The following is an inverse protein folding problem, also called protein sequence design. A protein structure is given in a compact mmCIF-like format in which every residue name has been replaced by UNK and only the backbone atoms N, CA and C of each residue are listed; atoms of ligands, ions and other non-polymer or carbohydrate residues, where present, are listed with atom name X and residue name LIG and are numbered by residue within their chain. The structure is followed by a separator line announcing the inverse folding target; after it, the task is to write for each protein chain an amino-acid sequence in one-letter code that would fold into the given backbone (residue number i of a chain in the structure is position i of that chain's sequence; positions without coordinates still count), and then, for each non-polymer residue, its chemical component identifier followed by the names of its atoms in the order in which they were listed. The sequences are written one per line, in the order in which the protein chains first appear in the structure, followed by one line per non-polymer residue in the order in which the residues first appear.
data_IF_847183802650
#
_entry.id   IF_847183802650
#
_cell.length_a   1.000
_cell.length_b   1.000
_cell.length_c   1.000
_cell.angle_alpha   90.00
_cell.angle_beta   90.00
_cell.angle_gamma   90.00
#
_symmetry.space_group_name_H-M   'P 1'
#
loop_
_entity.id
_entity.type
_entity.pdbx_description
1 polymer ?
#
# COMPACT_ATOMS: atom_id res chain seq x y z
N UNK A 1 1.02 18.42 11.04
CA UNK A 1 0.66 18.12 10.01
C UNK A 1 -0.79 17.83 9.44
N UNK A 2 -1.57 18.62 10.03
CA UNK A 2 -3.08 19.30 9.59
C UNK A 2 -3.19 20.07 9.23
N UNK A 3 -1.99 21.07 9.66
CA UNK A 3 -2.06 22.95 9.02
C UNK A 3 -1.29 23.04 8.05
N UNK A 4 -0.14 22.15 7.68
CA UNK A 4 0.81 22.38 6.85
C UNK A 4 1.37 20.67 6.14
N UNK A 5 1.05 20.49 4.49
CA UNK A 5 1.20 19.46 4.16
C UNK A 5 2.29 18.84 3.99
N UNK A 6 3.53 19.81 3.84
CA UNK A 6 5.06 19.69 3.34
C UNK A 6 5.40 19.23 4.75
N UNK A 7 4.90 19.53 6.08
CA UNK A 7 6.04 19.59 7.35
C UNK A 7 6.74 18.13 7.32
N UNK A 8 5.90 17.07 7.02
CA UNK A 8 6.57 15.69 7.19
C UNK A 8 7.71 15.75 6.35
N UNK A 9 8.05 16.37 4.74
CA UNK A 9 8.87 16.50 3.79
C UNK A 9 10.12 16.97 4.02
N UNK A 10 9.78 18.35 4.47
CA UNK A 10 10.91 19.26 5.26
C UNK A 10 11.34 18.98 6.24
N UNK A 11 10.81 18.23 7.12
CA UNK A 11 11.50 17.59 8.64
C UNK A 11 12.41 16.45 8.07
N UNK A 12 12.30 15.70 6.80
CA UNK A 12 13.08 14.54 6.31
C UNK A 12 14.36 15.27 5.86
N UNK A 13 13.86 16.29 5.32
CA UNK A 13 15.15 16.93 4.11
C UNK A 13 16.12 17.63 5.37
N UNK A 14 15.17 18.99 6.04
CA UNK A 14 16.01 19.01 7.49
C UNK A 14 16.84 18.53 8.44
N UNK A 15 16.44 17.62 8.42
CA UNK A 15 17.06 16.54 9.25
C UNK A 15 18.30 15.54 8.62
N UNK A 16 18.49 15.57 7.60
CA UNK A 16 19.44 14.85 6.97
C UNK A 16 20.61 16.54 6.71
N UNK A 17 20.24 17.48 6.89
CA UNK A 17 20.91 18.34 6.48
C UNK A 17 21.77 18.50 7.85
N UNK A 18 21.12 18.50 9.33
CA UNK A 18 21.66 18.22 10.32
C UNK A 18 22.11 16.96 11.09
N UNK A 19 22.29 16.49 9.76
CA UNK A 19 22.96 14.98 10.37
C UNK A 19 22.71 13.78 11.27
N UNK A 20 21.09 14.39 11.92
CA UNK A 20 19.96 13.78 12.54
C UNK A 20 19.44 12.85 11.51
N UNK A 21 20.07 11.66 11.21
CA UNK A 21 19.95 11.09 10.11
C UNK A 21 18.50 9.94 10.38
N UNK A 22 17.27 10.40 10.08
CA UNK A 22 16.44 9.56 10.58
C UNK A 22 16.52 7.87 9.80
N UNK A 23 16.06 6.92 10.88
CA UNK A 23 16.21 5.39 10.98
C UNK A 23 14.52 4.70 11.49
N UNK A 24 14.00 3.21 10.64
CA UNK A 24 13.47 2.67 10.71
C UNK A 24 13.49 1.30 10.87
N UNK A 25 13.71 0.47 12.17
CA UNK A 25 13.52 -0.48 12.13
C UNK A 25 12.36 -1.03 11.09
N UNK A 26 12.44 -2.04 10.41
CA UNK A 26 11.88 -3.18 9.89
C UNK A 26 11.27 -4.53 10.09
N UNK A 27 10.66 -4.48 10.37
CA UNK A 27 9.91 -5.73 10.62
C UNK A 27 8.86 -6.78 9.78
N UNK A 28 9.09 -8.24 9.73
CA UNK A 28 8.20 -9.06 9.53
C UNK A 28 6.98 -9.76 10.27
N UNK A 29 6.01 -10.19 9.58
CA UNK A 29 5.19 -11.33 10.22
C UNK A 29 4.87 -12.12 9.33
N UNK A 30 4.90 -13.19 9.66
CA UNK A 30 4.57 -14.74 9.08
C UNK A 30 3.39 -15.13 9.68
N UNK A 31 2.48 -15.53 8.60
CA UNK A 31 1.58 -16.52 8.43
C UNK A 31 1.69 -18.18 7.36
N UNK A 32 1.97 -19.13 8.12
CA UNK A 32 2.17 -20.13 7.04
C UNK A 32 0.34 -19.98 6.38
N UNK A 33 0.63 -21.41 5.32
CA UNK A 33 -0.07 -21.02 4.20
C UNK A 33 -1.28 -21.73 4.68
N UNK A 34 -1.47 -22.92 4.71
CA UNK A 34 -2.32 -23.63 6.51
C UNK A 34 -3.17 -22.75 6.98
N UNK A 35 -2.20 -21.56 7.60
CA UNK A 35 -3.39 -21.26 9.21
C UNK A 35 -3.97 -19.89 7.95
N UNK A 36 -3.46 -19.45 6.72
CA UNK A 36 -4.74 -18.49 6.11
C UNK A 36 -6.12 -19.17 6.50
N UNK A 37 -6.41 -20.05 5.59
CA UNK A 37 -7.86 -20.31 5.55
C UNK A 37 -8.30 -20.58 7.05
N UNK A 38 -7.75 -20.82 8.03
CA UNK A 38 -8.39 -21.12 9.52
C UNK A 38 -8.52 -19.18 9.91
N UNK A 39 -8.23 -18.15 9.30
CA UNK A 39 -8.67 -17.21 10.00
C UNK A 39 -10.23 -16.59 9.79
N UNK A 40 -10.18 -15.64 11.05
CA UNK A 40 -11.59 -15.43 11.09
C UNK A 40 -12.21 -14.53 10.19
N UNK A 41 -11.10 -14.09 9.42
CA UNK A 41 -11.72 -13.11 8.54
C UNK A 41 -10.66 -13.49 7.19
N UNK A 42 -10.36 -12.36 5.87
CA UNK A 42 -9.61 -12.74 4.81
C UNK A 42 -8.09 -11.84 5.47
N UNK A 43 -7.18 -12.88 5.65
CA UNK A 43 -5.90 -12.69 5.58
C UNK A 43 -5.31 -11.98 5.03
N UNK A 44 -5.82 -11.73 3.84
CA UNK A 44 -4.68 -11.39 2.22
C UNK A 44 -5.92 -9.58 1.96
N UNK A 45 -6.82 -9.59 2.80
CA UNK A 45 -7.51 -8.09 2.24
C UNK A 45 -6.63 -7.13 3.63
N UNK A 46 -6.24 -5.82 2.72
CA UNK A 46 -5.46 -4.57 2.76
C UNK A 46 -5.98 -4.08 4.19
N UNK A 47 -7.57 -4.02 4.16
CA UNK A 47 -7.89 -3.24 5.35
C UNK A 47 -7.66 -4.13 6.91
N UNK A 48 -7.64 -5.22 6.20
CA UNK A 48 -7.42 -6.08 7.70
C UNK A 48 -5.47 -5.52 8.42
N UNK A 49 -5.60 -6.18 9.75
CA UNK A 49 -3.95 -6.25 10.02
C UNK A 49 -3.97 -7.79 10.89
N UNK A 50 -3.13 -8.34 10.80
CA UNK A 50 -2.57 -9.60 11.42
C UNK A 50 -2.11 -8.57 13.13
N UNK A 51 -2.62 -9.76 13.96
CA UNK A 51 -2.20 -8.61 15.61
C UNK A 51 -1.17 -9.61 15.96
N UNK A 52 -0.42 -8.74 16.28
CA UNK A 52 0.98 -8.80 16.42
C UNK A 52 1.24 -10.18 17.87
N UNK A 53 -0.35 -10.09 18.66
CA UNK A 53 -0.28 -11.31 19.66
C UNK A 53 0.45 -12.85 18.98
N UNK A 54 -0.63 -12.53 17.92
CA UNK A 54 -0.84 -13.79 17.11
C UNK A 54 0.02 -13.75 16.05
N UNK A 55 0.69 -13.30 15.04
CA UNK A 55 1.94 -13.04 14.35
C UNK A 55 2.53 -12.01 14.70
N UNK A 56 3.71 -12.36 15.76
CA UNK A 56 5.19 -11.53 16.67
C UNK A 56 5.77 -10.89 15.32
N UNK A 57 5.71 -9.71 15.53
CA UNK A 57 7.15 -8.79 14.38
C UNK A 57 8.30 -10.00 14.64
N UNK A 58 8.87 -9.80 13.30
CA UNK A 58 10.44 -10.41 13.61
C UNK A 58 11.16 -9.60 13.09
N UNK A 59 12.08 -9.02 13.71
CA UNK A 59 13.12 -7.78 13.12
C UNK A 59 13.86 -8.16 11.71
N UNK A 60 13.94 -7.29 10.63
CA UNK A 60 15.14 -7.86 10.03
C UNK A 60 16.10 -6.93 9.42
N UNK A 61 15.73 -6.16 9.72
CA UNK A 61 17.04 -4.92 9.46
C UNK A 61 16.80 -3.13 10.19
N UNK A 62 17.13 -2.60 9.71
CA UNK A 62 17.43 -1.15 9.86
C UNK A 62 17.73 -0.53 8.37
N UNK A 63 16.57 0.33 8.37
CA UNK A 63 16.72 1.20 6.98
C UNK A 63 16.61 2.73 7.56
N UNK A 64 18.08 3.42 7.20
CA UNK A 64 18.43 4.97 7.39
C UNK A 64 18.50 5.65 6.52
N UNK A 65 17.97 7.03 6.42
CA UNK A 65 17.98 7.85 5.42
C UNK A 65 19.38 8.88 5.86
N UNK A 66 19.86 8.71 4.94
CA UNK A 66 21.23 9.42 5.10
C UNK A 66 22.26 10.43 4.20
N UNK A 67 21.20 10.49 3.30
CA UNK A 67 21.78 11.57 2.25
C UNK A 67 20.15 12.22 1.62
N UNK A 68 20.33 13.85 0.95
CA UNK A 68 19.43 14.12 0.52
C UNK A 68 19.48 14.11 -0.95
N UNK A 69 18.43 14.21 -1.97
CA UNK A 69 18.79 14.08 -3.43
C UNK A 69 19.70 15.40 -3.80
N UNK A 70 19.98 15.27 -4.45
CA UNK A 70 20.64 16.68 -5.20
C UNK A 70 19.18 17.48 -6.54
N UNK A 71 18.89 16.53 -6.91
CA UNK A 71 17.86 16.31 -8.07
C UNK A 71 17.00 16.15 -7.90
N UNK A 72 16.10 16.78 -7.10
CA UNK A 72 14.73 16.17 -6.91
C UNK A 72 13.67 15.68 -7.52
N UNK A 73 13.61 16.28 -8.71
CA UNK A 73 13.07 15.66 -10.05
C UNK A 73 13.53 14.92 -10.78
N UNK A 74 14.67 14.19 -11.14
CA UNK A 74 15.85 13.41 -11.58
C UNK A 74 15.43 11.92 -10.49
N UNK A 75 15.55 12.20 -9.24
CA UNK A 75 16.09 11.23 -8.58
C UNK A 75 15.00 10.75 -7.43
N UNK A 76 13.69 11.88 -7.31
CA UNK A 76 12.51 11.70 -6.53
C UNK A 76 11.30 11.35 -7.50
N UNK A 77 11.18 12.67 -8.50
CA UNK A 77 9.90 12.42 -9.15
C UNK A 77 9.83 11.51 -9.96
N UNK A 78 10.65 11.43 -10.50
CA UNK A 78 10.85 10.36 -11.62
C UNK A 78 11.02 8.73 -11.21
N UNK A 79 10.94 8.45 -10.20
CA UNK A 79 10.94 7.24 -9.54
C UNK A 79 9.63 6.37 -9.79
N UNK A 80 9.78 5.16 -10.64
CA UNK A 80 8.69 4.65 -11.04
C UNK A 80 8.42 2.90 -9.92
N UNK A 81 7.66 3.55 -8.80
CA UNK A 81 7.61 2.20 -8.48
C UNK A 81 6.12 1.64 -8.41
N UNK A 82 6.08 0.05 -8.85
CA UNK A 82 5.38 -1.07 -9.25
C UNK A 82 5.15 -1.93 -8.39
N UNK A 83 4.20 -2.62 -7.66
CA UNK A 83 4.43 -3.60 -6.97
C UNK A 83 4.43 -5.07 -7.62
N UNK A 84 4.03 -4.93 -9.15
CA UNK A 84 4.78 -5.73 -9.87
C UNK A 84 6.42 -6.27 -9.80
N UNK A 85 7.29 -5.35 -9.43
CA UNK A 85 9.05 -5.71 -9.63
C UNK A 85 8.88 -6.31 -8.38
N UNK A 86 8.84 -7.85 -8.29
CA UNK A 86 9.15 -8.35 -7.03
C UNK A 86 10.59 -9.23 -7.80
N UNK A 87 11.08 -9.98 -6.86
CA UNK A 87 12.63 -10.49 -6.57
C UNK A 87 12.26 -12.24 -6.24
N UNK A 88 12.83 -12.53 -7.04
CA UNK A 88 12.30 -14.66 -7.11
C UNK A 88 12.53 -15.01 -5.35
N UNK A 89 11.39 -15.93 -5.23
CA UNK A 89 10.94 -15.97 -3.53
C UNK A 89 10.06 -15.16 -3.13
N UNK A 90 9.55 -14.05 -4.01
CA UNK A 90 8.12 -13.14 -3.49
C UNK A 90 7.45 -13.36 -4.88
N UNK A 91 5.79 -13.98 -3.80
CA UNK A 91 5.03 -14.03 -4.97
C UNK A 91 4.15 -12.86 -4.36
N UNK A 92 2.93 -12.86 -5.50
CA UNK A 92 1.78 -12.19 -5.37
C UNK A 92 0.43 -12.48 -4.35
N UNK A 93 0.02 -11.81 -3.26
CA UNK A 93 -0.88 -12.07 -2.30
C UNK A 93 -2.86 -12.22 -3.16
N UNK A 94 -3.39 -12.92 -3.08
CA UNK A 94 -4.44 -12.77 -3.77
C UNK A 94 -5.25 -11.75 -3.59
N UNK A 95 -4.94 -11.12 -2.87
CA UNK A 95 -5.45 -9.52 -2.02
C UNK A 95 -5.89 -8.41 -3.45
N UNK A 96 -7.39 -8.30 -3.87
CA UNK A 96 -7.97 -7.63 -4.82
C UNK A 96 -7.12 -6.77 -5.15
N UNK A 97 -7.35 -5.67 -4.19
CA UNK A 97 -6.24 -4.45 -4.24
C UNK A 97 -4.66 -4.65 -4.64
N UNK A 98 -4.53 -5.35 -4.42
CA UNK A 98 -3.22 -5.69 -5.28
C UNK A 98 -2.96 -6.34 -6.54
N UNK A 99 -3.80 -7.24 -6.74
CA UNK A 99 -4.45 -7.77 -7.88
C UNK A 99 -4.70 -6.48 -8.95
N UNK A 100 -5.55 -5.53 -8.43
CA UNK A 100 -5.62 -4.13 -9.47
C UNK A 100 -4.59 -3.39 -9.46
N UNK A 101 -3.79 -2.64 -8.79
CA UNK A 101 -2.56 -2.32 -8.89
C UNK A 101 -1.35 -2.90 -9.32
N UNK A 102 -1.24 -4.45 -9.82
CA UNK A 102 -0.34 -4.87 -10.59
C UNK A 102 -0.60 -4.20 -12.25
N UNK A 103 -1.82 -4.11 -12.44
CA UNK A 103 -2.46 -3.26 -13.50
C UNK A 103 -1.89 -1.52 -13.57
N UNK A 104 -2.67 -1.14 -12.60
CA UNK A 104 -2.29 0.15 -12.51
C UNK A 104 -1.17 1.02 -12.56
N UNK A 105 -0.08 0.27 -11.69
CA UNK A 105 1.02 1.08 -11.99
C UNK A 105 1.67 1.04 -13.12
N UNK A 106 1.84 -0.14 -13.35
CA UNK A 106 2.62 -0.42 -15.01
C UNK A 106 2.23 0.54 -16.60
N UNK A 107 0.60 0.78 -16.02
CA UNK A 107 -0.36 1.91 -16.97
C UNK A 107 0.31 3.20 -16.82
N UNK A 108 -0.20 3.65 -15.55
CA UNK A 108 0.60 4.73 -15.12
C UNK A 108 1.79 5.60 -15.20
N UNK A 109 3.00 4.86 -14.64
CA UNK A 109 3.96 4.75 -15.18
C UNK A 109 4.23 5.19 -16.39
N UNK A 110 3.44 4.58 -17.77
CA UNK A 110 4.06 4.56 -19.26
C UNK A 110 3.23 6.11 -19.40
N UNK A 111 2.31 6.56 -18.82
CA UNK A 111 2.17 8.00 -18.99
C UNK A 111 2.74 9.27 -18.83
N UNK A 112 2.86 8.80 -17.03
CA UNK A 112 3.29 9.78 -16.02
C UNK A 112 4.92 10.05 -16.67
N UNK A 113 5.66 9.15 -17.04
CA UNK A 113 6.92 9.01 -17.39
C UNK A 113 7.73 8.82 -18.95
N UNK A 114 6.95 7.83 -19.67
CA UNK A 114 7.13 7.09 -20.77
C UNK A 114 7.51 5.52 -20.91
N UNK A 115 7.06 5.18 -22.22
CA UNK A 115 7.32 3.70 -22.24
C UNK A 115 8.46 3.00 -21.89
N UNK A 116 9.58 4.24 -21.58
CA UNK A 116 10.81 3.60 -21.45
C UNK A 116 11.67 4.07 -20.27
N UNK A 117 10.46 4.31 -19.39
CA UNK A 117 10.82 4.73 -17.81
C UNK A 117 11.35 3.69 -17.24
N UNK A 118 11.88 2.69 -17.35
CA UNK A 118 12.76 1.65 -16.58
C UNK A 118 14.09 2.01 -17.12
N UNK A 119 14.50 2.97 -17.97
CA UNK A 119 15.83 3.07 -18.52
C UNK A 119 16.20 4.84 -17.95
N UNK A 120 15.21 5.42 -17.56
CA UNK A 120 15.72 6.56 -16.33
C UNK A 120 16.59 5.87 -15.16
N UNK A 121 17.82 6.41 -14.88
CA UNK A 121 18.83 6.50 -14.21
C UNK A 121 18.17 5.94 -13.07
N UNK A 122 17.22 6.83 -12.07
CA UNK A 122 16.90 6.15 -10.94
C UNK A 122 16.09 4.87 -10.96
N UNK A 123 15.54 4.78 -12.12
CA UNK A 123 14.57 3.21 -12.05
C UNK A 123 15.70 2.51 -12.65
N UNK A 124 16.64 2.28 -13.67
CA UNK A 124 17.43 1.79 -14.66
C UNK A 124 17.82 0.19 -13.61
N UNK A 125 17.63 -0.89 -13.63
CA UNK A 125 18.60 -1.76 -13.08
C UNK A 125 20.27 -1.76 -12.90
N UNK A 126 20.86 -1.51 -11.73
CA UNK A 126 22.05 -1.74 -11.87
C UNK A 126 22.95 -3.11 -12.18
N UNK A 127 22.48 -4.09 -12.08
CA UNK A 127 23.01 -5.36 -12.89
C UNK A 127 21.85 -5.79 -14.05
N UNK A 128 22.54 -5.39 -15.80
CA UNK A 128 21.78 -5.73 -16.75
C UNK A 128 21.79 -6.85 -16.94
N UNK A 129 22.61 -7.84 -16.37
CA UNK A 129 22.31 -9.06 -16.45
C UNK A 129 21.22 -9.95 -16.17
N UNK A 130 20.67 -9.50 -15.39
CA UNK A 130 19.34 -10.11 -15.55
C UNK A 130 17.67 -10.03 -15.85
N UNK A 131 18.49 -8.66 -16.61
CA UNK A 131 17.16 -7.75 -16.99
C UNK A 131 16.16 -8.55 -18.25
N UNK A 132 15.15 -8.52 -18.06
CA UNK A 132 14.10 -8.96 -19.44
C UNK A 132 14.15 -8.18 -20.39
N UNK A 133 14.11 -6.97 -20.02
CA UNK A 133 14.10 -5.18 -21.10
C UNK A 133 15.04 -5.51 -21.67
N UNK A 134 14.65 -6.80 -23.05
CA UNK A 134 15.90 -6.53 -23.98
C UNK A 134 15.08 -6.21 -25.07
N UNK A 135 15.64 -5.71 -26.12
CA UNK A 135 14.80 -5.25 -27.35
C UNK A 135 13.47 -4.07 -27.22
N UNK A 136 13.05 -3.73 -27.90
CA UNK A 136 11.82 -2.88 -27.90
C UNK A 136 11.60 -1.72 -27.84
N UNK A 137 10.59 -1.15 -28.35
CA UNK A 137 10.31 -0.04 -28.37
C UNK A 137 10.86 1.10 -26.98
N UNK A 138 11.05 2.12 -28.28
CA UNK A 138 12.16 3.38 -27.24
C UNK A 138 13.69 2.60 -26.53
N UNK A 139 14.08 1.92 -26.63
CA UNK A 139 14.85 1.36 -26.02
C UNK A 139 16.34 1.85 -26.58
N UNK A 140 17.15 2.65 -25.52
CA UNK A 140 18.31 3.55 -26.39
C UNK A 140 19.68 3.01 -25.92
N UNK A 141 19.66 1.70 -24.73
CA UNK A 141 20.81 1.33 -24.15
C UNK A 141 21.10 -0.19 -24.94
N UNK A 142 21.00 -0.26 -26.09
CA UNK A 142 20.76 -1.61 -26.68
C UNK A 142 20.65 -2.67 -26.54
N UNK A 143 20.21 -4.11 -27.00
CA UNK A 143 19.63 -5.29 -26.92
C UNK A 143 20.28 -6.48 -25.93
N UNK A 144 21.34 -6.05 -24.85
CA UNK A 144 22.19 -6.73 -24.39
C UNK A 144 22.29 -8.34 -24.87
N UNK A 145 23.03 -8.39 -26.04
CA UNK A 145 23.07 -9.66 -27.02
C UNK A 145 22.07 -10.38 -27.23
N UNK A 146 20.86 -10.04 -27.25
CA UNK A 146 19.55 -11.08 -27.88
C UNK A 146 18.57 -10.18 -28.08
N UNK A 147 17.99 -10.47 -29.02
CA UNK A 147 17.11 -10.58 -29.66
C UNK A 147 15.50 -11.29 -29.02
N UNK A 148 15.69 -11.81 -28.23
CA UNK A 148 14.63 -12.68 -27.75
C UNK A 148 14.29 -12.12 -26.49
N UNK A 149 12.73 -11.84 -26.71
CA UNK A 149 12.44 -10.80 -24.99
C UNK A 149 10.71 -11.38 -25.03
N UNK A 150 10.72 -12.89 -24.98
CA UNK A 150 9.35 -13.96 -24.62
C UNK A 150 9.95 -14.62 -24.34
N UNK A 151 9.30 -15.89 -23.37
CA UNK A 151 9.43 -17.27 -22.90
C UNK A 151 7.67 -17.82 -22.93
N UNK A 152 8.09 -19.09 -22.98
CA UNK A 152 8.80 -19.84 -23.71
C UNK A 152 9.47 -19.51 -25.28
N UNK A 153 10.40 -20.24 -25.39
CA UNK A 153 10.81 -19.67 -26.66
C UNK A 153 11.58 -21.35 -27.79
N UNK A 154 11.55 -21.11 -28.78
CA UNK A 154 12.13 -22.55 -29.14
C UNK A 154 13.74 -22.73 -29.23
N UNK A 155 14.52 -21.71 -28.66
CA UNK A 155 15.86 -21.37 -28.25
C UNK A 155 16.55 -22.25 -27.21
N UNK A 156 15.13 -22.32 -25.73
CA UNK A 156 15.62 -22.85 -25.01
C UNK A 156 16.29 -21.57 -23.88
N UNK A 157 16.61 -20.33 -24.38
CA UNK A 157 17.02 -19.53 -23.39
C UNK A 157 15.85 -18.52 -22.97
N UNK A 158 15.64 -18.09 -21.03
CA UNK A 158 14.90 -17.36 -20.48
C UNK A 158 14.20 -18.75 -19.94
N UNK A 159 14.22 -19.20 -18.79
CA UNK A 159 13.42 -20.75 -18.66
C UNK A 159 13.31 -19.85 -16.93
N UNK A 160 11.44 -20.23 -16.86
CA UNK A 160 11.41 -20.30 -15.78
C UNK A 160 11.85 -21.21 -14.86
N UNK A 161 12.05 -20.63 -13.55
CA UNK A 161 12.35 -21.33 -12.34
C UNK A 161 11.69 -22.38 -11.17
N UNK A 162 11.54 -23.31 -11.48
CA UNK A 162 10.37 -24.10 -11.08
C UNK A 162 10.40 -24.11 -9.41
N UNK A 163 11.79 -23.94 -9.05
CA UNK A 163 12.27 -24.02 -7.56
C UNK A 163 11.09 -22.21 -6.62
N UNK A 164 10.66 -21.14 -7.71
CA UNK A 164 9.95 -19.81 -7.26
C UNK A 164 8.69 -19.97 -7.88
N UNK A 165 8.29 -21.29 -7.98
CA UNK A 165 6.69 -21.26 -9.09
C UNK A 165 5.35 -20.80 -7.59
N UNK A 166 4.68 -20.04 -8.47
CA UNK A 166 4.09 -19.44 -7.13
C UNK A 166 2.45 -20.69 -6.74
N UNK A 167 2.28 -21.03 -5.52
CA UNK A 167 1.44 -21.91 -4.91
C UNK A 167 0.01 -21.70 -6.51
N UNK A 168 -0.63 -23.26 -6.20
CA UNK A 168 -1.62 -23.07 -7.22
C UNK A 168 -2.85 -22.36 -6.62
N UNK A 169 -3.33 -21.49 -7.39
CA UNK A 169 -4.68 -20.44 -6.99
C UNK A 169 -6.01 -21.51 -7.13
N UNK A 170 -6.28 -22.05 -5.68
CA UNK A 170 -7.97 -22.81 -6.17
C UNK A 170 -8.71 -21.69 -6.18
N UNK A 171 -9.14 -21.72 -7.41
CA UNK A 171 -10.86 -21.17 -7.65
C UNK A 171 -11.85 -21.65 -7.76
N UNK A 172 -13.01 -21.17 -6.85
CA UNK A 172 -14.46 -21.80 -7.12
C UNK A 172 -15.55 -21.05 -6.87
N UNK A 173 -16.39 -20.96 -7.60
CA UNK A 173 -17.43 -19.94 -7.73
C UNK A 173 -17.42 -19.54 -9.17
N UNK A 174 -18.87 -18.71 -9.19
CA UNK A 174 -19.03 -17.89 -10.74
C UNK A 174 -18.10 -16.63 -10.74
N UNK A 175 -17.67 -16.03 -12.10
CA UNK A 175 -16.94 -15.09 -12.54
C UNK A 175 -17.92 -13.97 -12.46
N UNK A 176 -18.19 -13.32 -11.56
CA UNK A 176 -18.94 -11.81 -11.52
C UNK A 176 -18.34 -10.93 -10.73
N UNK A 177 -18.91 -9.45 -10.43
CA UNK A 177 -18.68 -8.23 -9.92
C UNK A 177 -18.52 -8.75 -8.64
N UNK A 178 -17.30 -8.96 -7.64
CA UNK A 178 -17.42 -8.54 -5.99
C UNK A 178 -18.10 -7.78 -5.41
N UNK A 179 -19.09 -8.16 -4.79
CA UNK A 179 -19.64 -7.00 -4.17
C UNK A 179 -19.27 -7.34 -2.27
N UNK A 180 -18.21 -6.46 -1.99
CA UNK A 180 -17.16 -6.07 -1.03
C UNK A 180 -18.48 -5.90 0.47
N UNK A 181 -19.44 -5.70 0.28
CA UNK A 181 -20.54 -5.66 1.10
C UNK A 181 -20.84 -6.57 2.02
N UNK A 182 -20.73 -7.62 0.95
CA UNK A 182 -20.80 -9.34 1.19
C UNK A 182 -19.99 -10.13 2.65
N UNK A 183 -18.57 -9.32 2.46
CA UNK A 183 -17.86 -9.29 3.32
C UNK A 183 -18.21 -8.82 4.56
N UNK A 184 -17.61 -10.13 5.69
CA UNK A 184 -18.07 -9.51 6.89
C UNK A 184 -17.30 -8.35 7.74
N UNK A 185 -17.25 -7.99 8.36
CA UNK A 185 -16.84 -6.79 9.63
C UNK A 185 -15.46 -6.38 9.66
N UNK A 186 -16.32 -4.70 8.89
CA UNK A 186 -14.94 -3.66 8.58
C UNK A 186 -14.94 -2.85 9.73
N UNK A 187 -15.73 -3.28 10.94
CA UNK A 187 -15.78 -2.37 12.01
C UNK A 187 -15.17 -2.36 13.28
N UNK A 188 -14.76 -4.14 13.79
CA UNK A 188 -14.07 -5.01 14.75
C UNK A 188 -12.79 -4.11 14.93
N UNK A 189 -12.04 -4.17 13.92
CA UNK A 189 -10.57 -4.06 13.82
C UNK A 189 -10.00 -2.57 14.24
N UNK A 190 -10.71 -1.55 13.66
CA UNK A 190 -11.42 -0.17 13.90
C UNK A 190 -11.64 0.34 15.28
N UNK A 191 -12.69 -0.46 15.72
CA UNK A 191 -13.19 0.07 17.06
C UNK A 191 -12.09 -0.60 18.14
N UNK A 192 -11.82 -1.81 17.70
CA UNK A 192 -10.18 -2.13 18.81
C UNK A 192 -9.23 -1.93 18.73
N UNK A 193 -9.08 -0.32 17.40
CA UNK A 193 -7.98 0.49 17.50
C UNK A 193 -7.98 1.41 18.49
N UNK A 194 -9.75 2.26 18.23
CA UNK A 194 -9.46 3.34 19.00
C UNK A 194 -9.82 3.19 20.64
N UNK A 195 -10.45 2.07 20.64
CA UNK A 195 -10.57 1.52 22.28
C UNK A 195 -8.79 1.53 22.75
N UNK A 196 -7.76 1.70 22.92
CA UNK A 196 -6.49 1.44 22.73
C UNK A 196 -6.06 2.89 23.07
N UNK A 197 -7.04 3.72 22.01
CA UNK A 197 -6.19 5.12 22.21
C UNK A 197 -6.40 6.25 23.59
N UNK A 198 -5.28 6.63 23.57
CA UNK A 198 -5.67 7.94 25.18
C UNK A 198 -6.84 8.80 24.55
N UNK A 199 -7.00 9.15 25.49
CA UNK A 199 -7.87 10.33 25.34
C UNK A 199 -8.30 11.75 24.60
N UNK A 200 -6.77 11.97 25.08
CA UNK A 200 -6.03 12.78 24.35
C UNK A 200 -5.49 12.47 22.37
N UNK A 201 -5.41 11.45 22.33
CA UNK A 201 -5.50 10.42 20.22
C UNK A 201 -6.83 10.90 20.21
N UNK A 202 -8.15 10.38 20.96
CA UNK A 202 -8.82 10.36 20.73
C UNK A 202 -10.07 11.67 20.46
N UNK A 203 -9.43 12.67 21.04
CA UNK A 203 -9.91 14.50 20.57
C UNK A 203 -9.28 15.39 19.52
N UNK A 204 -8.19 14.52 19.42
CA UNK A 204 -7.44 15.00 18.11
C UNK A 204 -7.76 13.88 16.60
N UNK A 205 -7.56 12.61 16.82
CA UNK A 205 -8.83 12.13 15.85
C UNK A 205 -10.09 12.84 15.45
N UNK A 206 -11.13 13.18 16.14
CA UNK A 206 -12.60 13.96 16.05
C UNK A 206 -12.29 15.23 15.23
N UNK A 207 -11.54 15.72 15.78
CA UNK A 207 -10.93 17.47 15.64
C UNK A 207 -10.67 17.13 14.08
N UNK A 208 -9.77 16.34 14.02
CA UNK A 208 -9.38 15.70 12.32
C UNK A 208 -9.96 15.71 11.82
N UNK A 209 -10.87 14.66 12.28
CA UNK A 209 -12.58 14.11 11.11
C UNK A 209 -12.89 15.34 10.79
N UNK A 210 -13.29 16.11 11.74
CA UNK A 210 -14.26 17.22 11.67
C UNK A 210 -13.47 18.41 10.33
N UNK A 211 -12.23 18.64 10.99
CA UNK A 211 -11.73 19.74 9.89
C UNK A 211 -11.69 19.04 8.71
N UNK A 212 -11.43 17.73 8.29
CA UNK A 212 -11.04 17.44 6.86
C UNK A 212 -12.26 17.12 5.96
N UNK A 213 -13.41 16.70 7.03
CA UNK A 213 -14.58 16.89 6.35
C UNK A 213 -15.27 18.22 5.88
N UNK A 214 -15.24 19.38 6.39
CA UNK A 214 -14.51 21.09 6.00
C UNK A 214 -16.14 21.01 5.43
N UNK A 215 -16.51 21.66 4.13
CA UNK A 215 -18.22 22.08 3.68
C UNK A 215 -18.93 20.88 3.33
N UNK A 216 -18.37 19.04 3.55
CA UNK A 216 -19.12 18.22 2.69
C UNK A 216 -21.04 18.65 3.20
N UNK A 217 -21.51 18.21 2.28
CA UNK A 217 -22.76 18.04 2.25
C UNK A 217 -23.05 17.13 4.15
N UNK A 218 -24.57 17.98 4.83
CA UNK A 218 -24.67 17.26 5.88
C UNK A 218 -24.92 16.12 5.59
N UNK A 219 -26.06 15.35 4.79
CA UNK A 219 -26.34 14.13 4.56
C UNK A 219 -24.93 12.73 4.49
N UNK A 220 -23.52 13.43 3.85
CA UNK A 220 -22.44 13.08 3.99
C UNK A 220 -21.73 12.67 5.45
N UNK A 221 -21.94 13.98 6.29
CA UNK A 221 -21.36 14.24 7.53
C UNK A 221 -22.24 13.04 8.29
N UNK A 222 -23.43 12.61 7.94
CA UNK A 222 -24.24 11.76 8.82
C UNK A 222 -24.15 10.56 8.49
N UNK A 223 -23.81 9.91 7.43
CA UNK A 223 -23.58 8.59 6.61
C UNK A 223 -22.12 8.78 7.46
N UNK A 224 -21.29 9.20 7.93
CA UNK A 224 -19.86 8.90 8.01
C UNK A 224 -19.99 8.85 9.59
N UNK A 225 -20.88 9.84 10.29
CA UNK A 225 -20.64 9.64 11.69
C UNK A 225 -21.45 8.10 11.84
N UNK A 226 -22.63 7.89 11.14
CA UNK A 226 -22.63 6.36 11.21
C UNK A 226 -21.91 5.36 10.98
N UNK A 227 -20.99 5.39 10.20
CA UNK A 227 -19.51 4.26 10.13
C UNK A 227 -19.55 4.24 11.23
N UNK A 228 -18.74 5.10 11.91
CA UNK A 228 -17.91 5.42 13.10
C UNK A 228 -18.54 5.07 14.10
N UNK A 229 -19.89 5.04 14.13
CA UNK A 229 -20.60 4.47 15.26
C UNK A 229 -21.44 3.01 15.24
N UNK A 230 -21.00 2.34 14.00
CA UNK A 230 -20.40 1.01 14.03
C UNK A 230 -19.34 0.01 14.36
N UNK A 231 -18.16 1.26 14.46
CA UNK A 231 -17.15 0.72 14.90
C UNK A 231 -16.72 0.59 16.58
N UNK A 232 -17.42 2.08 16.70
CA UNK A 232 -17.47 2.05 18.61
C UNK A 232 -18.45 3.29 18.38
N UNK A 233 -19.52 3.50 19.53
CA UNK A 233 -20.57 4.39 19.54
C UNK A 233 -19.80 5.94 20.47
N UNK A 234 -18.51 5.52 20.72
CA UNK A 234 -17.88 6.30 21.49
C UNK A 234 -17.25 7.63 20.32
N UNK A 235 -16.95 6.44 19.34
CA UNK A 235 -16.34 7.17 18.32
C UNK A 235 -17.17 7.93 17.18
N UNK A 236 -18.22 7.27 16.86
CA UNK A 236 -19.33 8.12 16.50
C UNK A 236 -19.91 9.07 17.20
N UNK A 237 -19.98 9.59 18.23
CA UNK A 237 -20.43 10.33 18.86
C UNK A 237 -19.22 11.49 19.10
N UNK A 238 -18.19 11.17 19.10
CA UNK A 238 -17.15 12.12 19.18
C UNK A 238 -16.95 12.85 18.04
N UNK A 239 -17.18 12.50 17.08
CA UNK A 239 -16.80 12.74 15.34
C UNK A 239 -18.76 13.97 15.63
N UNK A 240 -19.46 13.28 15.62
CA UNK A 240 -20.51 14.01 15.83
C UNK A 240 -20.60 15.57 16.51
N UNK A 241 -20.22 15.67 18.09
CA UNK A 241 -19.73 16.72 18.57
C UNK A 241 -18.57 17.70 18.07
N UNK A 242 -17.60 16.77 17.26
CA UNK A 242 -16.74 17.74 16.89
C UNK A 242 -17.23 18.37 15.27
N UNK A 243 -18.83 18.11 15.25
CA UNK A 243 -18.53 18.49 13.84
C UNK A 243 -20.48 19.58 14.18
N UNK A 244 -20.29 19.56 15.38
CA UNK A 244 -21.75 20.04 16.19
C UNK A 244 -22.43 19.56 15.51
N UNK A 245 -23.38 18.23 14.92
CA UNK A 245 -24.43 17.83 14.91
C UNK A 245 -24.83 16.98 15.94
N UNK A 246 -26.37 17.27 16.36
CA UNK A 246 -27.13 16.90 16.91
C UNK A 246 -26.95 15.19 17.23
N UNK A 247 -26.86 14.65 18.26
CA UNK A 247 -26.97 12.82 18.48
C UNK A 247 -28.37 12.42 18.16
N UNK A 248 -29.28 13.08 18.26
CA UNK A 248 -30.47 12.83 17.97
C UNK A 248 -30.35 12.29 16.19
N UNK A 249 -29.85 13.23 15.37
CA UNK A 249 -29.47 13.03 14.06
C UNK A 249 -29.09 11.95 13.58
N UNK A 250 -27.86 12.05 13.92
CA UNK A 250 -26.81 10.83 13.83
C UNK A 250 -27.65 9.45 13.77
N UNK A 251 -28.20 9.11 14.33
CA UNK A 251 -28.59 7.76 15.16
C UNK A 251 -29.66 7.50 14.11
N UNK A 252 -30.36 8.28 12.83
CA UNK A 252 -31.38 8.21 12.36
C UNK A 252 -30.71 7.90 10.77
N UNK A 253 -29.40 7.82 10.89
CA UNK A 253 -28.72 7.72 9.25
C UNK A 253 -28.08 6.29 9.35
#
# INVERSE_FOLDING_TARGET
IGKDRDSHQRDLYESLERKDFPKWTMFVQVMPEKDAAKMPYNPFDLTKVWFHKDYPLIEVGVMELNRNPENYFAEVEQAAFNPANIVPGIGFSPDKMLQGRLFSYGDAQRYRLGVNHHLIPVNAARCPFHSYHRDGAMRVDGNHGSTLGYEPNSYGEWKEQPGFAEPPLGLEGAADHWDHREDTDYYSQPGKLFRLMSPAQRKVLFENTARAMGDAPREIKLRHIGNCMKADPAYGNGVAEALGIPLAESMKA
#
